data_IF_978616278490
#
_entry.id   IF_978616278490
#
_cell.length_a   1.000
_cell.length_b   1.000
_cell.length_c   1.000
_cell.angle_alpha   90.00
_cell.angle_beta   90.00
_cell.angle_gamma   90.00
#
_symmetry.space_group_name_H-M   'P 1'
#
loop_
_entity.id
_entity.type
_entity.pdbx_description
1 polymer ?
#
# COMPACT_ATOMS: atom_id res chain seq x y z
N UNK A 1 51.87 11.53 33.66
CA UNK A 1 51.00 10.62 34.53
C UNK A 1 49.47 11.06 34.48
N UNK A 2 49.61 11.89 35.89
CA UNK A 2 47.95 12.26 35.77
C UNK A 2 47.09 13.22 34.61
N UNK A 3 47.95 14.04 33.67
CA UNK A 3 47.55 14.26 32.57
C UNK A 3 46.66 13.05 31.63
N UNK A 4 47.63 11.85 31.46
CA UNK A 4 47.33 10.85 30.31
C UNK A 4 45.74 10.08 31.43
N UNK A 5 46.05 9.83 32.33
CA UNK A 5 45.00 9.61 33.04
C UNK A 5 43.82 10.13 32.58
N UNK A 6 43.79 11.61 33.28
CA UNK A 6 42.93 12.24 33.22
C UNK A 6 41.62 12.37 31.81
N UNK A 7 42.88 12.83 30.27
CA UNK A 7 42.16 12.11 28.88
C UNK A 7 41.63 10.57 28.60
N UNK A 8 41.94 10.37 29.12
CA UNK A 8 41.76 8.57 29.43
C UNK A 8 39.89 8.39 29.77
N UNK A 9 40.13 9.26 31.48
CA UNK A 9 38.82 9.38 31.94
C UNK A 9 37.91 10.02 30.98
N UNK A 10 38.01 11.11 30.67
CA UNK A 10 37.38 11.78 29.74
C UNK A 10 36.90 11.26 28.63
N UNK A 11 37.80 10.43 27.60
CA UNK A 11 37.61 9.32 27.03
C UNK A 11 36.36 8.38 26.77
N UNK A 12 36.97 8.04 27.84
CA UNK A 12 35.72 6.99 28.05
C UNK A 12 34.16 7.51 28.42
N UNK A 13 34.25 8.46 29.36
CA UNK A 13 33.19 8.87 29.62
C UNK A 13 32.39 9.71 28.41
N UNK A 14 32.95 10.29 27.30
CA UNK A 14 32.76 10.38 25.79
C UNK A 14 32.33 9.33 25.09
N UNK A 15 33.11 8.25 25.17
CA UNK A 15 32.72 7.11 24.09
C UNK A 15 31.17 6.55 24.98
N UNK A 16 31.05 6.35 26.53
CA UNK A 16 29.89 5.85 26.91
C UNK A 16 28.92 6.93 26.73
N UNK A 17 28.50 8.46 26.72
CA UNK A 17 27.55 9.50 26.22
C UNK A 17 27.69 9.11 24.62
N UNK A 18 28.11 9.04 24.20
CA UNK A 18 28.01 8.99 22.72
C UNK A 18 27.33 7.19 22.89
N UNK A 19 27.57 6.00 23.01
CA UNK A 19 26.83 5.06 22.83
C UNK A 19 25.42 5.25 23.17
N UNK A 20 25.39 5.87 24.26
CA UNK A 20 23.84 5.86 24.93
C UNK A 20 23.23 6.70 23.86
N UNK A 21 23.50 7.87 23.25
CA UNK A 21 23.16 8.72 22.09
C UNK A 21 22.44 7.89 21.46
N UNK A 22 23.75 7.19 20.79
CA UNK A 22 23.67 6.39 19.26
C UNK A 22 22.46 5.17 19.66
N UNK A 23 22.09 4.84 20.90
CA UNK A 23 21.07 3.67 20.93
C UNK A 23 19.85 4.38 21.02
N UNK A 24 19.62 5.32 21.62
CA UNK A 24 18.73 5.99 21.69
C UNK A 24 17.99 6.66 20.18
N UNK A 25 18.84 6.91 19.26
CA UNK A 25 18.70 7.63 17.80
C UNK A 25 18.33 6.49 17.10
N UNK A 26 18.95 5.62 17.30
CA UNK A 26 18.60 4.00 16.59
C UNK A 26 16.95 3.51 17.17
N UNK A 27 16.74 3.22 18.10
CA UNK A 27 14.96 3.35 18.85
C UNK A 27 14.41 4.25 17.75
N UNK A 28 14.71 5.39 17.92
CA UNK A 28 13.77 6.62 17.34
C UNK A 28 13.66 6.42 16.25
N UNK A 29 14.76 6.23 14.92
CA UNK A 29 14.88 6.32 13.97
C UNK A 29 14.36 5.14 13.31
N UNK A 30 14.27 4.29 13.75
CA UNK A 30 13.46 2.60 13.43
C UNK A 30 12.00 3.30 13.46
N UNK A 31 11.53 3.40 14.14
CA UNK A 31 10.02 3.58 14.75
C UNK A 31 9.16 4.98 13.73
N UNK A 32 10.10 5.90 13.57
CA UNK A 32 9.55 6.83 12.34
C UNK A 32 9.57 6.03 10.55
N UNK A 33 10.74 5.32 10.42
CA UNK A 33 11.18 4.01 9.37
C UNK A 33 9.88 3.31 8.68
N UNK A 34 9.47 2.58 10.19
CA UNK A 34 8.55 1.76 10.16
C UNK A 34 7.15 2.18 10.04
N UNK A 35 6.80 3.55 10.63
CA UNK A 35 5.54 4.31 10.44
C UNK A 35 5.00 4.83 8.49
N UNK A 36 6.93 5.15 7.98
CA UNK A 36 6.61 5.61 6.86
C UNK A 36 6.56 4.37 5.53
N UNK A 37 7.32 3.09 6.08
CA UNK A 37 6.92 2.50 5.49
C UNK A 37 5.42 1.32 5.54
N UNK A 38 5.06 1.61 6.63
CA UNK A 38 3.47 1.26 6.51
C UNK A 38 2.52 1.55 5.67
N UNK A 39 3.02 3.06 5.74
CA UNK A 39 1.50 3.96 5.01
C UNK A 39 1.83 3.97 3.72
N UNK A 40 3.47 3.44 3.32
CA UNK A 40 3.42 2.97 2.20
C UNK A 40 2.78 2.13 1.48
N UNK A 41 3.13 0.68 2.14
CA UNK A 41 2.06 -0.53 1.97
C UNK A 41 0.96 -0.36 1.91
N UNK A 42 0.03 0.71 2.96
CA UNK A 42 -1.44 0.70 2.82
C UNK A 42 -1.64 1.64 1.18
N UNK A 43 -1.09 2.94 0.87
CA UNK A 43 -1.00 3.27 -0.16
C UNK A 43 -0.97 2.52 -1.23
N UNK A 44 -0.11 1.56 -1.20
CA UNK A 44 -0.04 0.39 -2.84
C UNK A 44 -1.34 -0.29 -2.56
N UNK A 45 -1.83 -0.82 -1.90
CA UNK A 45 -2.81 -1.44 -1.97
C UNK A 45 -4.14 -0.54 -1.92
N UNK A 46 -4.09 0.39 -1.69
CA UNK A 46 -5.42 1.40 -2.19
C UNK A 46 -5.12 1.81 -3.50
N UNK A 47 -3.62 1.93 -3.50
CA UNK A 47 -3.65 2.08 -5.50
C UNK A 47 -4.03 0.75 -6.24
N UNK A 48 -3.65 -0.07 -6.21
CA UNK A 48 -4.03 -1.62 -6.41
C UNK A 48 -5.43 -1.62 -6.66
N UNK A 49 -6.43 -1.46 -5.58
CA UNK A 49 -7.58 -1.49 -5.53
C UNK A 49 -8.24 -0.18 -6.79
N UNK A 50 -7.72 0.63 -6.31
CA UNK A 50 -8.15 1.76 -7.40
C UNK A 50 -8.10 1.58 -9.07
N UNK A 51 -6.67 0.58 -9.09
CA UNK A 51 -6.81 0.19 -10.74
C UNK A 51 -7.73 -0.83 -10.75
N UNK A 52 -8.14 -1.84 -9.78
CA UNK A 52 -8.47 -3.16 -10.42
C UNK A 52 -10.41 -2.37 -10.28
N UNK A 53 -10.39 -1.35 -9.36
CA UNK A 53 -12.08 -0.67 -9.94
C UNK A 53 -12.08 0.17 -10.93
N UNK A 54 -11.01 0.57 -11.97
CA UNK A 54 -10.74 1.37 -13.01
C UNK A 54 -10.78 0.13 -14.30
N UNK A 55 -10.40 -0.92 -14.15
CA UNK A 55 -10.33 -2.17 -14.76
C UNK A 55 -11.48 -2.72 -15.25
N UNK A 56 -12.19 -2.70 -13.42
CA UNK A 56 -14.04 -3.42 -14.04
C UNK A 56 -14.81 -2.38 -14.74
N UNK A 57 -14.68 -0.96 -14.47
CA UNK A 57 -15.30 -0.16 -14.85
C UNK A 57 -15.17 -0.25 -16.49
N UNK A 58 -13.43 -0.31 -16.78
CA UNK A 58 -13.61 -0.37 -18.54
C UNK A 58 -13.60 -1.48 -19.11
N UNK A 59 -13.63 -2.89 -18.54
CA UNK A 59 -13.62 -3.93 -19.39
C UNK A 59 -15.66 -4.14 -18.78
N UNK A 60 -15.88 -3.99 -18.26
CA UNK A 60 -17.48 -4.28 -18.18
C UNK A 60 -18.48 -3.23 -19.65
N UNK A 61 -17.95 -2.04 -19.45
CA UNK A 61 -18.53 -0.92 -20.65
C UNK A 61 -18.00 -1.43 -21.69
N UNK A 62 -16.81 -1.63 -21.90
CA UNK A 62 -16.41 -1.89 -23.23
C UNK A 62 -16.80 -3.69 -24.02
N UNK A 63 -17.30 -4.82 -22.89
CA UNK A 63 -17.53 -5.57 -23.35
C UNK A 63 -19.22 -5.16 -23.89
N UNK A 64 -20.15 -4.63 -23.01
CA UNK A 64 -21.31 -4.18 -23.15
C UNK A 64 -21.69 -3.20 -24.33
N UNK A 65 -20.80 -2.21 -25.00
CA UNK A 65 -20.70 -1.51 -26.05
C UNK A 65 -20.51 -2.60 -26.91
N UNK A 66 -19.03 -3.62 -26.84
CA UNK A 66 -18.83 -4.50 -27.82
C UNK A 66 -20.08 -5.60 -27.92
N UNK A 67 -20.54 -5.96 -27.43
CA UNK A 67 -21.70 -6.94 -27.62
C UNK A 67 -23.51 -6.17 -27.79
N UNK A 68 -23.54 -4.97 -27.95
CA UNK A 68 -24.39 -4.12 -28.61
C UNK A 68 -24.26 -3.86 -29.52
N UNK A 69 -23.13 -3.21 -30.00
CA UNK A 69 -22.78 -2.59 -31.67
C UNK A 69 -22.35 -3.73 -32.93
N UNK A 70 -21.32 -4.71 -32.14
CA UNK A 70 -20.93 -5.54 -32.73
C UNK A 70 -21.70 -7.28 -33.19
N UNK A 71 -22.52 -6.98 -31.99
CA UNK A 71 -23.26 -8.62 -31.87
C UNK A 71 -24.78 -8.38 -31.73
N UNK A 72 -25.19 -7.64 -32.08
CA UNK A 72 -26.89 -7.18 -32.02
C UNK A 72 -27.42 -7.48 -30.73
N UNK A 73 -26.86 -7.72 -29.93
CA UNK A 73 -27.46 -8.58 -28.61
C UNK A 73 -28.69 -7.56 -27.98
N UNK A 74 -29.56 -7.92 -28.17
CA UNK A 74 -30.77 -7.06 -27.28
C UNK A 74 -31.03 -7.64 -26.21
N UNK A 75 -31.08 -7.26 -24.73
CA UNK A 75 -31.31 -7.68 -23.92
C UNK A 75 -32.76 -8.75 -23.36
N UNK A 76 -32.98 -10.04 -23.58
CA UNK A 76 -34.32 -10.28 -23.67
C UNK A 76 -35.01 -9.76 -22.31
N UNK A 77 -36.08 -9.24 -22.44
CA UNK A 77 -36.81 -8.74 -21.00
C UNK A 77 -37.51 -9.94 -20.51
N UNK A 78 -37.59 -10.23 -19.41
CA UNK A 78 -38.24 -11.41 -18.69
C UNK A 78 -39.94 -11.64 -19.05
N UNK A 79 -40.34 -11.15 -19.64
CA UNK A 79 -41.29 -11.16 -20.19
C UNK A 79 -41.37 -11.87 -21.71
N UNK A 80 -40.26 -12.20 -22.35
CA UNK A 80 -40.11 -12.98 -23.77
C UNK A 80 -39.87 -14.34 -23.37
N UNK A 81 -39.50 -14.69 -21.69
CA UNK A 81 -39.05 -16.02 -21.54
C UNK A 81 -40.56 -16.75 -21.03
N UNK A 82 -41.42 -16.27 -20.14
CA UNK A 82 -42.64 -16.33 -19.48
C UNK A 82 -43.89 -16.58 -20.77
N UNK A 83 -44.00 -16.06 -21.94
CA UNK A 83 -44.59 -16.65 -22.93
C UNK A 83 -44.39 -17.80 -23.95
N UNK A 84 -43.47 -18.15 -23.55
CA UNK A 84 -43.12 -19.78 -24.31
C UNK A 84 -42.92 -21.19 -23.67
N UNK A 85 -43.44 -21.14 -22.33
CA UNK A 85 -43.33 -21.76 -21.81
C UNK A 85 -45.03 -22.23 -21.45
N UNK A 86 -45.59 -23.43 -22.61
CA UNK A 86 -46.93 -23.60 -22.46
C UNK A 86 -47.71 -23.45 -24.09
N UNK A 87 -47.28 -24.31 -24.65
CA UNK A 87 -47.84 -24.93 -25.55
C UNK A 87 -46.85 -26.08 -26.37
#
# INVERSE_FOLDING_TARGET
MAKLNFILILAVLASGVVLVHSAYESRRLFAERDKAKAEGQRLAADAERLAAERHAQATNLRVEQVARERLSMRVISPAVVASGVGQ
#
